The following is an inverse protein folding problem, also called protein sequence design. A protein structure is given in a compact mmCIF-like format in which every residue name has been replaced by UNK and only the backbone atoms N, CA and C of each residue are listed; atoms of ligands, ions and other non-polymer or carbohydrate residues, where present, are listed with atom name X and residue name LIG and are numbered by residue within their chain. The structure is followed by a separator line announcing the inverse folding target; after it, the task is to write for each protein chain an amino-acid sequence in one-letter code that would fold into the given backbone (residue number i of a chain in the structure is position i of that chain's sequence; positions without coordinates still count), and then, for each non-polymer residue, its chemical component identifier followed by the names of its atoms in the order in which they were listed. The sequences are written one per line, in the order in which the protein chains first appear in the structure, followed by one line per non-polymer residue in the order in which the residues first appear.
data_IF_240798621015
#
_entry.id   IF_240798621015
#
_cell.length_a   1.000
_cell.length_b   1.000
_cell.length_c   1.000
_cell.angle_alpha   90.00
_cell.angle_beta   90.00
_cell.angle_gamma   90.00
#
_symmetry.space_group_name_H-M   'P 1'
#
loop_
_entity.id
_entity.type
_entity.pdbx_description
1 polymer ?
#
# COMPACT_ATOMS: atom_id res chain seq x y z
N UNK A 1 -26.64 -10.12 26.22
CA UNK A 1 -26.42 -11.04 25.33
C UNK A 1 -27.03 -10.96 24.08
N UNK A 2 -26.71 -10.30 23.62
CA UNK A 2 -27.00 -9.89 22.07
C UNK A 2 -26.71 -10.46 20.95
N UNK A 3 -26.85 -11.71 20.69
CA UNK A 3 -26.06 -12.42 19.29
C UNK A 3 -27.38 -11.62 18.28
N UNK A 4 -26.43 -10.74 17.46
CA UNK A 4 -26.81 -10.41 15.81
C UNK A 4 -25.29 -9.78 15.55
N UNK A 5 -24.39 -10.42 15.77
CA UNK A 5 -23.49 -10.46 15.01
C UNK A 5 -23.87 -11.44 13.23
N UNK A 6 -24.86 -11.25 13.44
CA UNK A 6 -25.33 -11.55 11.64
C UNK A 6 -25.64 -9.94 10.63
N UNK A 7 -24.03 -9.78 10.27
CA UNK A 7 -23.83 -10.81 8.88
C UNK A 7 -22.32 -10.57 8.60
N UNK A 8 -21.49 -10.91 9.28
CA UNK A 8 -20.23 -11.33 8.77
C UNK A 8 -19.25 -10.15 9.02
N UNK A 9 -19.69 -9.18 8.81
CA UNK A 9 -19.21 -7.82 9.01
C UNK A 9 -19.47 -6.75 10.26
N UNK A 10 -18.42 -6.56 11.10
CA UNK A 10 -18.53 -5.18 12.11
C UNK A 10 -19.60 -3.95 11.38
N UNK A 11 -20.60 -3.78 12.02
CA UNK A 11 -20.95 -2.54 12.10
C UNK A 11 -19.92 -1.50 12.16
N UNK A 12 -20.56 -0.36 11.59
CA UNK A 12 -19.89 1.09 11.89
C UNK A 12 -19.29 1.42 13.47
N UNK A 13 -19.88 1.25 14.34
CA UNK A 13 -19.47 1.38 16.04
C UNK A 13 -18.69 0.70 16.11
N UNK A 14 -18.32 -0.73 15.89
CA UNK A 14 -17.51 -2.34 16.22
C UNK A 14 -16.40 -1.69 15.39
N UNK A 15 -16.13 -1.01 13.75
CA UNK A 15 -14.91 -0.90 13.40
C UNK A 15 -14.49 0.20 14.72
N UNK A 16 -14.60 1.16 15.00
CA UNK A 16 -14.31 1.83 15.71
C UNK A 16 -13.50 1.57 17.04
N UNK A 17 -14.40 0.53 17.41
CA UNK A 17 -14.07 0.00 18.99
C UNK A 17 -12.58 -0.62 18.29
N UNK A 18 -12.44 -1.64 17.12
CA UNK A 18 -11.47 -2.34 16.71
C UNK A 18 -10.32 -1.20 16.18
N UNK A 19 -10.61 -0.44 15.71
CA UNK A 19 -9.66 0.80 15.60
C UNK A 19 -8.98 1.51 16.61
N UNK A 20 -9.53 1.53 17.80
CA UNK A 20 -8.81 2.04 18.91
C UNK A 20 -8.26 1.08 19.77
N UNK A 21 -8.16 -0.15 19.65
CA UNK A 21 -7.74 -1.18 20.41
C UNK A 21 -6.70 -1.49 19.45
N UNK A 22 -6.33 -1.22 18.44
CA UNK A 22 -5.71 -1.58 17.12
C UNK A 22 -4.47 -0.05 17.80
N UNK A 23 -5.08 1.01 17.90
CA UNK A 23 -4.00 2.20 18.09
C UNK A 23 -3.55 2.07 19.58
N UNK A 24 -4.12 1.22 20.51
CA UNK A 24 -3.40 1.38 21.64
C UNK A 24 -2.44 0.16 21.72
N UNK A 25 -2.26 -0.89 20.97
CA UNK A 25 -1.52 -1.67 20.73
C UNK A 25 -0.24 -1.17 20.33
N UNK A 26 -0.84 -0.93 18.98
CA UNK A 26 0.09 -0.46 17.70
C UNK A 26 1.12 0.84 18.00
N UNK A 27 -0.04 1.94 18.81
CA UNK A 27 0.45 3.62 19.10
C UNK A 27 -0.19 4.16 17.71
N UNK A 28 -0.64 5.13 17.99
CA UNK A 28 -1.42 6.09 16.71
C UNK A 28 -0.46 6.66 15.89
N UNK A 29 0.91 7.13 16.41
CA UNK A 29 1.89 7.26 15.62
C UNK A 29 2.95 5.97 15.08
N UNK A 30 2.52 4.75 14.63
CA UNK A 30 2.91 3.85 14.39
C UNK A 30 2.49 3.59 13.04
N UNK A 31 1.41 3.52 12.81
CA UNK A 31 0.49 3.38 11.51
C UNK A 31 0.90 4.01 10.67
N UNK A 32 0.66 5.98 10.75
CA UNK A 32 1.18 6.96 9.80
C UNK A 32 2.57 6.65 9.01
N UNK A 33 3.38 6.11 9.84
CA UNK A 33 5.23 5.88 10.19
C UNK A 33 5.37 4.78 9.00
N UNK A 34 4.89 3.47 9.07
CA UNK A 34 4.43 2.37 8.81
C UNK A 34 4.50 2.99 6.83
N UNK A 35 2.77 3.38 6.77
CA UNK A 35 1.89 3.80 5.88
C UNK A 35 3.39 4.88 4.90
N UNK A 36 3.92 5.97 5.63
CA UNK A 36 4.85 6.76 4.79
C UNK A 36 6.64 5.79 4.74
N UNK A 37 6.53 5.29 5.52
CA UNK A 37 7.75 4.09 4.92
C UNK A 37 7.49 3.60 3.93
N UNK A 38 6.34 2.66 3.97
CA UNK A 38 5.79 2.14 2.73
C UNK A 38 5.65 2.46 1.14
N UNK A 39 4.47 3.59 1.41
CA UNK A 39 4.65 4.94 0.43
C UNK A 39 5.82 5.25 -0.15
N UNK A 40 7.19 5.46 0.42
CA UNK A 40 8.40 5.80 -0.38
C UNK A 40 8.91 4.89 -0.78
N UNK A 41 8.97 3.87 -0.07
CA UNK A 41 9.85 2.70 -0.76
C UNK A 41 8.39 2.15 -1.89
N UNK A 42 7.31 1.97 -2.25
CA UNK A 42 6.62 1.29 -3.29
C UNK A 42 6.68 2.98 -4.26
N UNK A 43 6.96 4.27 -4.43
CA UNK A 43 7.34 4.87 -5.05
C UNK A 43 8.76 5.13 -5.51
N UNK A 44 9.89 4.70 -4.84
CA UNK A 44 11.18 4.59 -5.25
C UNK A 44 11.13 3.56 -5.84
N UNK A 45 10.72 2.39 -5.65
CA UNK A 45 10.62 1.69 -6.19
C UNK A 45 9.73 1.52 -7.72
N UNK A 46 8.66 1.94 -7.98
CA UNK A 46 8.29 2.50 -9.04
C UNK A 46 9.05 3.53 -10.32
N UNK A 47 9.50 4.60 -9.26
CA UNK A 47 10.07 5.37 -10.11
C UNK A 47 11.82 4.37 -11.11
N UNK A 48 12.34 3.22 -9.80
CA UNK A 48 13.64 2.87 -10.68
C UNK A 48 12.58 1.91 -11.62
N UNK A 49 11.71 0.92 -11.47
CA UNK A 49 11.16 0.28 -12.36
C UNK A 49 10.81 1.13 -14.17
N UNK A 50 10.47 2.34 -13.83
CA UNK A 50 10.08 3.04 -14.97
C UNK A 50 11.44 3.46 -15.83
N UNK A 51 12.48 3.62 -15.18
CA UNK A 51 13.60 4.20 -15.66
C UNK A 51 14.54 2.87 -16.72
N UNK A 52 14.08 1.67 -15.66
CA UNK A 52 14.43 0.38 -16.50
C UNK A 52 13.34 0.05 -17.83
N UNK A 53 11.80 0.41 -17.16
CA UNK A 53 11.61 0.26 -18.85
C UNK A 53 12.01 1.20 -19.67
N UNK A 54 12.62 1.79 -19.49
CA UNK A 54 12.55 3.37 -20.70
C UNK A 54 13.79 3.05 -21.60
N UNK A 55 15.07 2.73 -20.39
CA UNK A 55 16.11 2.17 -20.90
C UNK A 55 16.37 1.00 -22.24
N UNK A 56 14.90 0.37 -21.24
CA UNK A 56 14.50 -1.41 -22.36
C UNK A 56 14.08 -0.58 -23.96
N UNK A 57 12.69 0.20 -23.81
CA UNK A 57 12.27 0.71 -24.71
C UNK A 57 13.20 1.27 -26.19
N UNK A 58 14.36 1.89 -25.29
CA UNK A 58 15.48 3.01 -26.70
C UNK A 58 16.24 2.30 -26.71
N UNK A 59 16.96 1.20 -26.09
CA UNK A 59 17.21 -0.26 -26.70
C UNK A 59 17.23 -0.50 -27.42
N UNK A 60 15.67 -1.24 -27.52
CA UNK A 60 14.96 -1.90 -28.58
C UNK A 60 15.03 -0.94 -29.47
N UNK A 61 14.63 0.53 -29.72
CA UNK A 61 13.87 1.18 -31.05
C UNK A 61 15.21 1.32 -31.36
N UNK A 62 16.59 1.13 -31.16
CA UNK A 62 17.98 1.49 -31.45
C UNK A 62 18.40 0.49 -32.52
N UNK A 63 17.76 -0.94 -32.22
CA UNK A 63 17.86 -2.07 -32.81
C UNK A 63 17.41 -1.90 -33.94
N UNK A 64 16.25 -1.84 -33.98
CA UNK A 64 15.37 -1.69 -35.42
C UNK A 64 15.72 -0.72 -36.18
N UNK A 65 16.38 0.60 -35.98
CA UNK A 65 17.08 1.65 -36.51
C UNK A 65 18.11 0.89 -37.14
N UNK A 66 19.22 -0.20 -36.82
CA UNK A 66 20.12 0.02 -37.75
C UNK A 66 20.18 -1.28 -38.62
N UNK A 67 18.91 -2.17 -38.85
CA UNK A 67 18.69 -3.50 -39.30
C UNK A 67 17.60 -2.88 -40.74
#
# INVERSE_FOLDING_TARGET
MKSLFALGMPGGWEWVIIILVVLIFFGAKKIPELARGLGRGIREFKDATKEIKKDIDDSAKLEDEKK
#
